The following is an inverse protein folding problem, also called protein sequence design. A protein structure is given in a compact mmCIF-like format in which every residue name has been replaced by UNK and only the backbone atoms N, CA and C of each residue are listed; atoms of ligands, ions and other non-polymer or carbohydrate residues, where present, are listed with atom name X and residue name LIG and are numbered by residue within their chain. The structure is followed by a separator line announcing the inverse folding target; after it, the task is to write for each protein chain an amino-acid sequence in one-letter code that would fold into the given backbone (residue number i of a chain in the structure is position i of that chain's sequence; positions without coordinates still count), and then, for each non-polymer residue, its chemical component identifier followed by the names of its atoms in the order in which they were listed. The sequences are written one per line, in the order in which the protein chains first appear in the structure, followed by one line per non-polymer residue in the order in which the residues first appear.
data_IF_441958325157
#
_entry.id   IF_441958325157
#
_cell.length_a   1.000
_cell.length_b   1.000
_cell.length_c   1.000
_cell.angle_alpha   90.00
_cell.angle_beta   90.00
_cell.angle_gamma   90.00
#
_symmetry.space_group_name_H-M   'P 1'
#
loop_
_entity.id
_entity.type
_entity.pdbx_description
1 polymer ?
#
# COMPACT_ATOMS: atom_id res chain seq x y z
N UNK A 1 -15.40 24.66 -42.46
CA UNK A 1 -15.95 23.90 -41.17
C UNK A 1 -16.93 22.59 -40.69
N UNK A 2 -16.20 22.28 -40.13
CA UNK A 2 -16.16 22.60 -38.27
C UNK A 2 -15.45 21.07 -37.93
N UNK A 3 -14.76 21.60 -37.08
CA UNK A 3 -13.71 20.98 -36.50
C UNK A 3 -14.62 20.19 -35.16
N UNK A 4 -14.90 19.18 -34.94
CA UNK A 4 -15.24 18.55 -33.70
C UNK A 4 -14.26 17.76 -32.86
N UNK A 5 -13.00 18.39 -32.08
CA UNK A 5 -12.65 17.33 -31.46
C UNK A 5 -13.37 16.86 -30.26
N UNK A 6 -14.16 15.71 -29.97
CA UNK A 6 -14.76 14.96 -29.62
C UNK A 6 -13.72 14.52 -28.72
N UNK A 7 -13.36 14.90 -27.14
CA UNK A 7 -12.81 14.75 -26.64
C UNK A 7 -13.03 12.95 -25.94
N UNK A 8 -12.22 12.03 -26.20
CA UNK A 8 -12.61 11.06 -25.55
C UNK A 8 -12.58 10.83 -24.15
N UNK A 9 -13.64 11.16 -23.57
CA UNK A 9 -13.65 10.99 -21.69
C UNK A 9 -13.31 9.72 -21.14
N UNK A 10 -12.69 9.01 -21.61
CA UNK A 10 -12.75 7.10 -21.36
C UNK A 10 -11.69 7.30 -20.14
N UNK A 11 -12.34 7.79 -19.13
CA UNK A 11 -11.65 7.00 -18.13
C UNK A 11 -10.94 5.87 -18.23
N UNK A 12 -9.64 5.60 -19.10
CA UNK A 12 -8.66 4.61 -19.14
C UNK A 12 -8.50 3.18 -17.87
N UNK A 13 -9.25 2.87 -18.06
CA UNK A 13 -8.86 1.38 -16.52
C UNK A 13 -7.30 1.24 -16.33
N UNK A 14 -6.59 1.47 -15.82
CA UNK A 14 -5.50 1.70 -15.00
C UNK A 14 -5.30 0.10 -13.93
N UNK A 15 -4.49 -0.81 -14.69
CA UNK A 15 -4.46 -1.82 -14.09
C UNK A 15 -2.80 -1.84 -13.52
N UNK A 16 -2.61 -2.16 -11.99
CA UNK A 16 -1.32 -2.27 -11.17
C UNK A 16 -1.80 -3.24 -10.73
N UNK A 17 -0.14 -3.90 -10.60
CA UNK A 17 0.12 -5.30 -10.20
C UNK A 17 1.17 -4.93 -8.84
N UNK A 18 0.80 -5.78 -7.54
CA UNK A 18 1.91 -5.32 -6.41
C UNK A 18 2.18 -6.95 -5.90
N UNK A 19 3.27 -7.15 -4.99
CA UNK A 19 3.52 -8.20 -4.61
C UNK A 19 2.65 -8.66 -3.45
N UNK A 20 2.11 -7.60 -2.96
CA UNK A 20 1.10 -7.66 -1.89
C UNK A 20 -0.61 -6.78 -1.98
N UNK A 21 -1.39 -7.06 -1.65
CA UNK A 21 -2.48 -5.74 -1.82
C UNK A 21 -2.98 -6.36 -0.53
N UNK A 22 -3.58 -5.35 0.36
CA UNK A 22 -3.95 -5.49 1.90
C UNK A 22 -5.49 -4.51 1.49
N UNK A 23 -6.61 -5.57 2.21
CA UNK A 23 -7.52 -4.61 2.07
C UNK A 23 -8.08 -3.35 4.01
N UNK A 24 -8.28 -2.63 3.30
CA UNK A 24 -9.10 -1.72 4.09
C UNK A 24 -9.64 -2.51 5.35
N UNK A 25 -9.68 -3.06 5.92
CA UNK A 25 -10.52 -3.36 7.54
C UNK A 25 -11.52 -2.52 7.50
N UNK A 26 -12.95 -3.09 8.25
CA UNK A 26 -13.78 -1.92 8.82
C UNK A 26 -13.25 -2.22 11.04
N UNK A 27 -13.42 -1.33 11.18
CA UNK A 27 -13.38 -1.31 12.78
C UNK A 27 -13.39 -2.24 13.92
N UNK A 28 -13.84 -3.82 13.46
CA UNK A 28 -13.82 -4.71 14.76
C UNK A 28 -12.70 -5.90 14.03
N UNK A 29 -11.80 -5.45 13.04
CA UNK A 29 -10.90 -6.36 12.17
C UNK A 29 -9.34 -5.69 12.56
N UNK A 30 -9.28 -4.45 12.46
CA UNK A 30 -8.09 -3.60 12.72
C UNK A 30 -6.50 -4.05 13.32
N UNK A 31 -6.72 -5.17 14.10
CA UNK A 31 -5.30 -6.13 14.76
C UNK A 31 -4.69 -6.47 14.11
N UNK A 32 -5.76 -7.43 12.45
CA UNK A 32 -5.70 -8.86 12.05
C UNK A 32 -4.69 -8.17 11.08
N UNK A 33 -5.59 -6.79 10.32
CA UNK A 33 -4.22 -6.44 9.19
C UNK A 33 -3.01 -5.63 9.37
N UNK A 34 -3.10 -5.24 10.37
CA UNK A 34 -1.52 -5.25 11.17
C UNK A 34 -0.70 -6.42 11.25
N UNK A 35 -0.97 -7.11 11.38
CA UNK A 35 -0.43 -8.47 12.06
C UNK A 35 0.01 -9.19 10.57
N UNK A 36 -1.30 -8.95 9.86
CA UNK A 36 -1.19 -9.31 8.00
C UNK A 36 0.24 -9.14 7.32
N UNK A 37 0.38 -7.21 7.75
CA UNK A 37 1.06 -6.61 7.34
C UNK A 37 2.94 -6.58 7.43
N UNK A 38 2.73 -7.22 9.20
CA UNK A 38 3.97 -7.65 9.46
C UNK A 38 4.46 -8.79 8.99
N UNK A 39 3.66 -9.68 8.67
CA UNK A 39 3.97 -11.36 8.73
C UNK A 39 3.95 -11.64 6.96
N UNK A 40 3.76 -10.29 6.03
CA UNK A 40 4.45 -10.41 4.89
C UNK A 40 5.23 -9.43 4.93
N UNK A 41 5.54 -8.52 5.21
CA UNK A 41 6.40 -7.27 4.94
C UNK A 41 7.68 -7.36 6.27
N UNK A 42 6.95 -7.01 7.34
CA UNK A 42 8.01 -7.21 8.15
C UNK A 42 9.07 -7.83 9.08
N UNK A 43 8.28 -9.38 8.49
CA UNK A 43 9.15 -10.81 8.97
C UNK A 43 10.32 -10.75 7.81
N UNK A 44 9.92 -10.55 6.49
CA UNK A 44 11.02 -10.07 5.87
C UNK A 44 12.57 -9.50 5.76
N UNK A 45 11.66 -8.19 6.07
CA UNK A 45 12.76 -7.15 6.88
C UNK A 45 13.35 -7.47 7.93
N UNK A 46 13.51 -7.96 9.11
CA UNK A 46 13.18 -8.56 10.21
C UNK A 46 14.66 -9.54 9.77
N UNK A 47 14.29 -11.09 9.20
CA UNK A 47 15.11 -11.72 8.42
C UNK A 47 16.50 -11.15 7.91
N UNK A 48 16.20 -10.04 7.33
CA UNK A 48 17.27 -9.32 6.27
C UNK A 48 18.42 -8.83 7.54
N UNK A 49 17.89 -8.22 8.29
CA UNK A 49 18.13 -7.61 9.67
C UNK A 49 19.20 -8.70 10.18
N UNK A 50 18.61 -9.85 10.43
CA UNK A 50 19.35 -11.01 11.41
C UNK A 50 20.70 -11.44 10.91
N UNK A 51 20.33 -11.31 9.66
CA UNK A 51 21.17 -11.56 8.77
C UNK A 51 22.55 -10.81 7.99
N UNK A 52 21.61 -9.83 9.15
CA UNK A 52 23.36 -8.78 8.46
C UNK A 52 23.33 -7.75 7.51
N UNK A 53 22.36 -7.67 6.78
CA UNK A 53 22.03 -6.45 6.39
C UNK A 53 21.41 -5.52 6.24
N UNK A 54 20.88 -4.37 5.74
CA UNK A 54 20.83 -3.16 5.83
C UNK A 54 19.08 -3.31 5.30
N UNK A 55 18.21 -3.24 6.37
CA UNK A 55 17.01 -2.89 5.60
C UNK A 55 16.20 -1.81 5.69
N UNK A 56 15.17 -1.28 5.31
CA UNK A 56 14.48 0.24 5.30
C UNK A 56 13.23 -0.08 4.51
N UNK A 57 12.27 0.78 5.06
CA UNK A 57 10.85 0.62 5.12
C UNK A 57 10.17 2.28 5.15
N UNK A 58 9.54 2.06 4.10
CA UNK A 58 8.76 3.39 3.34
C UNK A 58 7.39 3.13 3.76
N UNK A 59 6.39 4.20 4.16
CA UNK A 59 4.79 4.41 3.74
C UNK A 59 5.22 5.37 3.12
N UNK A 60 4.12 5.10 1.73
CA UNK A 60 3.93 6.48 0.83
C UNK A 60 2.26 7.05 0.69
N UNK A 61 1.83 7.77 0.51
CA UNK A 61 0.92 8.47 0.34
C UNK A 61 0.18 9.60 0.29
N UNK A 62 -0.91 10.06 0.24
CA UNK A 62 -1.47 11.71 0.84
C UNK A 62 -1.84 11.26 1.99
N UNK A 63 -1.77 12.58 2.71
CA UNK A 63 -2.07 12.84 4.59
C UNK A 63 -3.85 12.08 4.77
N UNK A 64 -3.95 11.30 5.44
CA UNK A 64 -5.04 10.55 6.14
C UNK A 64 -5.10 9.14 5.72
N UNK A 65 -4.16 8.99 4.51
CA UNK A 65 -4.31 7.34 3.98
C UNK A 65 -3.63 6.45 4.97
N UNK A 66 -3.22 6.28 6.40
CA UNK A 66 -2.97 5.65 6.91
C UNK A 66 -1.64 5.09 7.12
N UNK A 67 -0.51 5.85 6.50
CA UNK A 67 0.93 5.75 6.58
C UNK A 67 1.38 5.99 8.21
N UNK A 68 1.37 6.74 9.23
CA UNK A 68 1.65 6.47 10.42
C UNK A 68 1.19 5.18 10.98
N UNK A 69 0.03 4.80 10.59
CA UNK A 69 -1.16 3.57 11.30
C UNK A 69 -0.33 2.86 10.82
N UNK A 70 0.47 2.29 9.58
CA UNK A 70 0.99 1.48 8.94
C UNK A 70 2.52 0.86 9.89
N UNK A 71 3.18 1.40 9.83
CA UNK A 71 4.48 2.11 10.56
C UNK A 71 4.55 1.70 11.95
N UNK A 72 3.60 2.46 13.02
CA UNK A 72 3.50 2.35 14.22
C UNK A 72 2.39 1.93 14.97
N UNK A 73 1.34 1.62 14.12
CA UNK A 73 0.24 1.33 14.70
C UNK A 73 -0.58 2.63 15.32
N UNK A 74 -1.52 2.38 16.28
CA UNK A 74 -2.03 3.07 17.20
C UNK A 74 -1.82 3.13 18.51
#
# INVERSE_FOLDING_TARGET
AQYNHVADNRRRRRIFTFDHIFAAHTDSEDEEGQKQIYECVGQEALSSILEGYNSSLFAYGVTGTGKTYTIFGT
#
